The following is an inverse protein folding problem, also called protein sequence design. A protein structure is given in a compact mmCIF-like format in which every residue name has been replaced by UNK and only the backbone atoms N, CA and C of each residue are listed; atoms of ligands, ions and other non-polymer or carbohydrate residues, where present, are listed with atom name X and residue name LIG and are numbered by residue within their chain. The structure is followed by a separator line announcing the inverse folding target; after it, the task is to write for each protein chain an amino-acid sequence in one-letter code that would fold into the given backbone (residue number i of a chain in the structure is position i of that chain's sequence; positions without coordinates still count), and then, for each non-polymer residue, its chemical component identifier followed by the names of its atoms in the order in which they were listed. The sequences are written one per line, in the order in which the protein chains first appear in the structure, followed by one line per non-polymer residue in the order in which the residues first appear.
data_IF_776456287121
#
_entry.id   IF_776456287121
#
_cell.length_a   1.000
_cell.length_b   1.000
_cell.length_c   1.000
_cell.angle_alpha   90.00
_cell.angle_beta   90.00
_cell.angle_gamma   90.00
#
_symmetry.space_group_name_H-M   'P 1'
#
loop_
_entity.id
_entity.type
_entity.pdbx_description
1 polymer ?
#
# COMPACT_ATOMS: atom_id res chain seq x y z
N UNK A 1 -0.47 -14.20 -3.55
CA UNK A 1 1.21 -14.55 -3.83
C UNK A 1 1.20 -13.03 -4.45
N UNK A 2 2.17 -12.40 -3.48
CA UNK A 2 2.14 -11.02 -3.81
C UNK A 2 3.57 -10.69 -4.41
N UNK A 3 3.78 -9.93 -5.49
CA UNK A 3 5.29 -9.70 -6.30
C UNK A 3 5.25 -7.92 -6.49
N UNK A 4 6.63 -7.48 -6.35
CA UNK A 4 6.55 -6.50 -6.56
C UNK A 4 8.17 -6.33 -7.27
N UNK A 5 8.21 -5.59 -8.29
CA UNK A 5 9.02 -5.69 -9.13
C UNK A 5 9.37 -3.85 -9.91
N UNK A 6 10.21 -3.89 -10.84
CA UNK A 6 10.00 -2.08 -11.48
C UNK A 6 9.12 -1.91 -12.32
N UNK A 7 8.01 -2.81 -12.65
CA UNK A 7 6.64 -2.80 -13.57
C UNK A 7 5.54 -1.97 -12.48
N UNK A 8 5.85 -2.47 -11.10
CA UNK A 8 4.54 -2.86 -10.18
C UNK A 8 4.56 -3.33 -9.25
N UNK A 9 2.96 -3.58 -8.85
CA UNK A 9 3.16 -4.35 -7.64
C UNK A 9 1.91 -5.37 -8.49
N UNK A 10 2.14 -6.61 -8.32
CA UNK A 10 0.91 -7.48 -8.61
C UNK A 10 0.64 -8.67 -7.18
N UNK A 11 -0.82 -9.16 -7.15
CA UNK A 11 -1.45 -9.77 -6.23
C UNK A 11 -2.38 -10.35 -6.81
N UNK A 12 -2.19 -11.85 -6.66
CA UNK A 12 -2.66 -12.81 -7.24
C UNK A 12 -3.50 -13.90 -5.59
N UNK A 13 -4.80 -13.27 -5.74
CA UNK A 13 -5.65 -13.48 -4.18
C UNK A 13 -5.87 -15.37 -4.96
N UNK A 14 -6.26 -16.01 -3.69
CA UNK A 14 -6.89 -17.54 -3.76
C UNK A 14 -7.76 -17.82 -4.57
N UNK A 15 -9.10 -16.47 -5.06
CA UNK A 15 -9.81 -16.97 -6.09
C UNK A 15 -8.97 -16.90 -7.57
N UNK A 16 -8.29 -16.75 -7.70
CA UNK A 16 -7.58 -16.65 -8.66
C UNK A 16 -7.58 -15.23 -9.66
N UNK A 17 -8.48 -14.49 -8.84
CA UNK A 17 -8.18 -13.21 -9.51
C UNK A 17 -6.71 -12.67 -9.02
N UNK A 18 -6.29 -11.72 -10.60
CA UNK A 18 -4.93 -11.04 -10.10
C UNK A 18 -5.49 -9.62 -9.71
N UNK A 19 -4.70 -9.00 -8.93
CA UNK A 19 -4.75 -7.63 -8.89
C UNK A 19 -3.56 -6.96 -8.90
N UNK A 20 -3.30 -5.73 -10.10
CA UNK A 20 -2.21 -5.49 -9.71
C UNK A 20 -2.22 -3.63 -10.70
N UNK A 21 -1.17 -2.94 -9.96
CA UNK A 21 -0.93 -2.00 -10.31
C UNK A 21 0.80 -1.07 -10.74
N UNK A 22 0.53 -0.35 -12.31
CA UNK A 22 2.21 -0.27 -12.14
C UNK A 22 2.50 1.15 -11.39
N UNK A 23 3.78 1.38 -11.71
CA UNK A 23 3.90 2.84 -11.21
C UNK A 23 3.96 3.56 -11.20
N UNK A 24 3.62 3.91 -12.86
CA UNK A 24 2.91 5.19 -13.61
C UNK A 24 1.76 5.12 -13.78
N UNK A 25 0.91 4.17 -13.08
CA UNK A 25 -0.38 4.58 -12.87
C UNK A 25 -0.32 4.59 -11.32
N UNK A 26 0.68 4.51 -10.44
CA UNK A 26 -0.18 4.43 -9.08
C UNK A 26 0.28 6.57 -8.94
N UNK A 27 -1.34 6.59 -7.93
CA UNK A 27 -1.87 7.79 -7.84
C UNK A 27 -2.30 7.89 -6.63
N UNK A 28 -2.02 7.44 -5.58
CA UNK A 28 -2.26 7.35 -4.02
C UNK A 28 -1.84 5.89 -3.61
N UNK A 29 -1.10 5.97 -2.06
CA UNK A 29 -0.66 4.87 -1.30
C UNK A 29 -1.43 5.17 0.25
N UNK A 30 -2.07 3.81 0.88
CA UNK A 30 -2.70 4.36 1.97
C UNK A 30 -2.21 3.50 2.59
N UNK A 31 -2.27 3.20 4.19
CA UNK A 31 -2.31 2.50 4.92
C UNK A 31 -3.34 2.18 5.71
N UNK A 32 -3.91 0.84 5.83
CA UNK A 32 -5.39 0.35 6.22
C UNK A 32 -4.96 -0.21 7.58
N UNK A 33 -5.37 0.50 8.63
CA UNK A 33 -5.40 -0.20 9.75
C UNK A 33 -6.11 -0.81 10.24
N UNK A 34 -6.71 -2.43 10.84
CA UNK A 34 -7.88 -2.83 11.02
C UNK A 34 -7.62 -3.65 11.92
N UNK A 35 -7.57 -3.38 13.11
CA UNK A 35 -6.95 -3.96 14.69
C UNK A 35 -7.84 -5.50 15.20
N UNK A 36 -9.11 -5.67 14.38
CA UNK A 36 -10.06 -6.45 14.42
C UNK A 36 -10.57 -7.34 13.39
N UNK A 37 -9.35 -7.19 12.32
CA UNK A 37 -9.85 -7.85 11.00
C UNK A 37 -9.81 -9.32 11.66
N UNK A 38 -10.67 -10.34 10.23
CA UNK A 38 -10.68 -11.82 10.13
C UNK A 38 -9.14 -12.43 10.02
N UNK A 39 -8.83 -11.40 9.42
CA UNK A 39 -6.68 -11.88 9.23
C UNK A 39 -5.86 -11.65 10.17
N UNK A 40 -5.20 -12.40 10.08
CA UNK A 40 -3.63 -11.97 11.20
C UNK A 40 -3.18 -10.99 11.02
N UNK A 41 -3.62 -10.04 10.23
CA UNK A 41 -2.42 -9.13 9.78
C UNK A 41 -3.64 -7.52 9.99
N UNK A 42 -2.60 -6.87 10.62
CA UNK A 42 -3.78 -5.17 11.50
C UNK A 42 -3.48 -4.34 10.58
N UNK A 43 -2.42 -4.62 9.82
CA UNK A 43 -2.31 -3.40 8.68
C UNK A 43 -2.05 -4.15 6.86
N UNK A 44 -3.16 -3.05 5.99
CA UNK A 44 -2.28 -3.39 4.70
C UNK A 44 -2.27 -2.16 3.88
N UNK A 45 -1.09 -1.95 2.60
CA UNK A 45 -0.75 -1.54 2.05
C UNK A 45 -1.91 -1.21 1.05
N UNK A 46 -2.42 0.12 0.40
CA UNK A 46 -3.86 -0.09 -0.47
C UNK A 46 -2.46 1.27 -1.58
N UNK A 47 -2.62 0.25 -2.60
CA UNK A 47 -1.85 0.97 -3.58
C UNK A 47 -3.11 1.09 -4.33
N UNK A 48 -3.51 2.86 -5.21
CA UNK A 48 -4.49 2.83 -6.09
C UNK A 48 -4.11 3.60 -7.33
N UNK A 49 -4.55 3.53 -8.21
CA UNK A 49 -4.33 3.60 -10.01
C UNK A 49 -5.50 4.74 -10.13
N UNK A 50 -5.91 5.83 -10.96
CA UNK A 50 -6.69 6.41 -11.36
C UNK A 50 -8.17 6.14 -11.97
N UNK A 51 -8.24 4.91 -12.43
CA UNK A 51 -9.46 4.16 -12.39
C UNK A 51 -10.08 3.09 -11.88
N UNK A 52 -9.88 3.42 -10.10
CA UNK A 52 -10.00 2.43 -8.89
C UNK A 52 -9.13 1.16 -8.87
N UNK A 53 -8.68 0.80 -10.12
CA UNK A 53 -7.50 -0.06 -10.09
C UNK A 53 -6.80 -0.06 -9.19
N UNK A 54 -6.45 -1.01 -8.25
CA UNK A 54 -5.37 -1.02 -7.23
C UNK A 54 -4.89 -2.15 -6.60
N UNK A 55 -4.23 -2.78 -5.67
CA UNK A 55 -3.59 -3.45 -4.56
C UNK A 55 -3.38 -3.35 -4.09
N UNK A 56 -4.09 -4.43 -2.56
CA UNK A 56 -4.05 -4.27 -1.31
C UNK A 56 -2.82 -5.26 -1.16
N UNK A 57 -1.78 -4.79 -0.44
CA UNK A 57 -0.45 -5.75 0.20
C UNK A 57 -1.20 -5.73 1.66
N UNK A 58 -0.69 -7.20 2.00
CA UNK A 58 -0.67 -6.76 3.87
C UNK A 58 0.40 -6.95 4.29
N UNK A 59 0.82 -6.50 4.91
CA UNK A 59 2.31 -5.82 5.78
C UNK A 59 2.70 -7.71 6.26
N UNK A 60 1.92 -8.15 6.27
CA UNK A 60 2.59 -9.72 6.84
C UNK A 60 3.23 -10.61 5.65
N UNK A 61 3.32 -9.75 4.52
CA UNK A 61 3.30 -10.87 2.73
C UNK A 61 4.68 -10.41 3.22
N UNK A 62 6.00 -11.51 2.67
CA UNK A 62 7.09 -11.29 2.39
C UNK A 62 7.69 -10.41 1.36
N UNK A 63 6.63 -9.87 0.49
CA UNK A 63 6.85 -8.68 -0.52
C UNK A 63 6.61 -7.32 0.03
N UNK A 64 6.07 -7.49 1.73
CA UNK A 64 5.56 -6.04 2.17
C UNK A 64 7.33 -5.53 2.02
N UNK A 65 7.81 -5.99 3.22
CA UNK A 65 9.20 -4.89 2.90
C UNK A 65 10.06 -4.39 2.14
N UNK A 66 9.98 -5.13 0.55
CA UNK A 66 10.27 -4.94 -0.86
C UNK A 66 9.45 -3.71 -1.68
N UNK A 67 8.32 -3.50 -1.26
CA UNK A 67 7.37 -2.70 -0.91
C UNK A 67 7.56 -1.12 -0.16
N UNK A 68 7.87 -1.62 0.61
CA UNK A 68 7.80 -0.40 1.71
C UNK A 68 9.38 0.18 1.94
N UNK A 69 10.27 -0.10 1.60
CA UNK A 69 11.54 0.22 0.57
C UNK A 69 11.51 0.99 -0.68
N UNK A 70 10.63 0.28 -1.68
CA UNK A 70 10.38 1.01 -2.87
C UNK A 70 9.58 2.80 -2.58
N UNK A 71 8.46 2.58 -2.25
CA UNK A 71 7.43 3.67 -1.21
C UNK A 71 8.38 4.56 -0.54
N UNK A 72 8.98 4.70 0.56
CA UNK A 72 9.88 5.35 0.84
C UNK A 72 10.82 6.25 0.37
N UNK A 73 11.17 5.46 -1.28
CA UNK A 73 11.89 6.59 -2.10
C UNK A 73 11.47 7.26 -2.73
N UNK A 74 9.75 7.31 -3.00
CA UNK A 74 9.24 8.52 -3.75
C UNK A 74 9.52 9.42 -2.64
N UNK A 75 9.32 10.59 -3.83
CA UNK A 75 9.21 11.97 -3.39
C UNK A 75 8.24 12.48 -2.80
N UNK A 76 8.07 13.05 -2.01
CA UNK A 76 6.89 12.78 -1.02
C UNK A 76 5.91 12.28 -0.49
N UNK A 77 6.98 11.25 -0.03
CA UNK A 77 6.60 10.08 0.92
C UNK A 77 6.49 10.45 2.32
N UNK A 78 5.02 10.23 2.98
CA UNK A 78 4.88 10.98 4.45
C UNK A 78 5.26 10.00 5.41
N UNK A 79 6.45 9.97 5.96
CA UNK A 79 7.10 8.99 6.95
C UNK A 79 6.19 9.42 8.54
N UNK A 80 5.82 10.43 8.54
CA UNK A 80 5.00 10.65 9.96
C UNK A 80 3.68 10.05 9.63
N UNK A 81 2.88 9.91 8.76
CA UNK A 81 2.08 9.29 8.67
C UNK A 81 2.04 7.65 8.75
N UNK A 82 3.18 7.72 8.09
CA UNK A 82 3.63 5.97 8.00
C UNK A 82 3.56 5.74 9.79
N UNK A 83 4.54 6.23 10.12
CA UNK A 83 4.50 5.92 12.08
C UNK A 83 3.80 5.99 12.76
N UNK A 84 2.76 6.76 12.38
CA UNK A 84 1.74 6.96 13.04
C UNK A 84 0.49 5.53 12.61
N UNK A 85 0.12 5.47 11.35
CA UNK A 85 -0.29 4.57 11.21
C UNK A 85 0.18 2.84 11.28
N UNK A 86 1.60 3.12 11.55
CA UNK A 86 1.79 1.46 12.66
C UNK A 86 2.02 1.46 13.76
N UNK A 87 1.46 2.76 14.62
CA UNK A 87 1.21 2.85 15.78
C UNK A 87 -0.15 2.82 16.29
N UNK A 88 -0.95 2.87 15.59
CA UNK A 88 -2.30 3.17 16.08
C UNK A 88 -3.14 2.04 15.60
N UNK A 89 -3.80 1.79 16.98
CA UNK A 89 -4.88 0.56 17.18
C UNK A 89 -6.17 0.79 16.84
N UNK A 90 -6.07 1.83 16.15
CA UNK A 90 -8.07 2.38 15.46
C UNK A 90 -7.97 2.13 13.91
N UNK A 91 -9.11 1.28 13.78
CA UNK A 91 -9.85 1.53 12.59
C UNK A 91 -9.48 2.26 11.80
N UNK A 92 -8.30 2.96 11.00
CA UNK A 92 -8.16 4.40 10.31
C UNK A 92 -7.27 3.91 8.76
N UNK A 93 -7.76 4.69 8.07
CA UNK A 93 -6.95 4.82 7.07
C UNK A 93 -5.62 6.21 6.55
N UNK A 94 -4.80 5.67 6.54
CA UNK A 94 -3.57 6.81 6.45
C UNK A 94 -3.01 6.95 5.09
N UNK A 95 -3.27 8.68 4.43
CA UNK A 95 -2.48 8.66 3.02
C UNK A 95 -1.30 8.93 2.96
N UNK A 96 -0.28 8.01 2.99
CA UNK A 96 1.30 8.78 3.08
C UNK A 96 2.13 8.42 1.89
N UNK A 97 1.19 8.42 0.96
CA UNK A 97 1.85 9.15 -0.17
C UNK A 97 0.57 9.52 -1.90
N UNK A 98 0.87 10.40 -2.15
CA UNK A 98 -0.60 10.60 -3.72
C UNK A 98 0.73 11.43 -5.21
N UNK A 99 0.59 11.08 -6.06
CA UNK A 99 1.28 11.86 -6.67
C UNK A 99 0.82 13.13 -7.33
N UNK A 100 -0.20 13.62 -6.82
CA UNK A 100 -0.53 14.79 -7.03
C UNK A 100 0.05 16.11 -6.23
N UNK A 101 0.96 15.55 -5.20
CA UNK A 101 1.34 16.09 -3.83
C UNK A 101 3.04 16.73 -4.32
N UNK A 102 2.65 17.54 -5.86
CA UNK A 102 3.99 18.46 -5.62
C UNK A 102 3.70 19.83 -4.85
N UNK A 103 4.34 19.73 -3.45
CA UNK A 103 4.66 20.40 -2.48
C UNK A 103 5.28 21.87 -3.50
N UNK A 104 3.97 22.66 -3.40
CA UNK A 104 4.56 24.20 -4.26
C UNK A 104 5.57 25.27 -3.33
#
# INVERSE_FOLDING_TARGET
MVSVDDTGVRRRLADGSEESVTWAELTTVVIRVIPEGPWKEDVFFMLAGPDGSGTAVPSGDPAADALLERLQRLPGFDHDKFVEAMTTDADEAYVVWSAGQTTT
#
